data_IF_616973685735
#
_entry.id   IF_616973685735
#
_cell.length_a   1.000
_cell.length_b   1.000
_cell.length_c   1.000
_cell.angle_alpha   90.00
_cell.angle_beta   90.00
_cell.angle_gamma   90.00
#
_symmetry.space_group_name_H-M   'P 1'
#
loop_
_entity.id
_entity.type
_entity.pdbx_description
1 polymer ?
2 non-polymer ?
3 non-polymer ?
4 water ?
#
# COMPACT_ATOMS: atom_id res chain seq x y z
N UNK A 4 -7.93 -23.43 -9.04
CA UNK A 4 -8.99 -23.54 -10.08
C UNK A 4 -10.37 -23.18 -9.50
N UNK A 5 -11.36 -23.10 -10.39
CA UNK A 5 -12.72 -22.61 -10.11
C UNK A 5 -12.76 -21.08 -9.99
N UNK A 6 -11.97 -20.53 -9.07
CA UNK A 6 -11.90 -19.08 -8.92
C UNK A 6 -11.35 -18.42 -10.19
N UNK A 7 -10.35 -19.04 -10.80
CA UNK A 7 -9.78 -18.53 -12.04
C UNK A 7 -10.77 -18.57 -13.19
N UNK A 8 -11.52 -19.66 -13.32
CA UNK A 8 -12.48 -19.75 -14.42
C UNK A 8 -13.56 -18.67 -14.29
N UNK A 9 -14.01 -18.42 -13.06
CA UNK A 9 -15.02 -17.39 -12.80
C UNK A 9 -14.49 -16.01 -13.12
N UNK A 10 -13.27 -15.73 -12.66
CA UNK A 10 -12.68 -14.42 -12.89
C UNK A 10 -12.38 -14.17 -14.37
N UNK A 11 -11.79 -15.16 -15.04
CA UNK A 11 -11.36 -14.97 -16.42
C UNK A 11 -12.54 -14.82 -17.38
N UNK A 12 -13.66 -15.45 -17.05
CA UNK A 12 -14.85 -15.42 -17.90
C UNK A 12 -15.70 -14.16 -17.75
N UNK A 13 -15.47 -13.39 -16.68
CA UNK A 13 -16.29 -12.22 -16.39
C UNK A 13 -16.00 -11.04 -17.32
N UNK A 14 -17.06 -10.33 -17.68
CA UNK A 14 -16.92 -9.04 -18.33
C UNK A 14 -16.51 -8.08 -17.22
N UNK A 15 -15.40 -7.37 -17.44
CA UNK A 15 -14.91 -6.42 -16.45
C UNK A 15 -15.67 -5.09 -16.55
N UNK A 16 -16.38 -4.72 -15.47
CA UNK A 16 -17.13 -3.46 -15.52
C UNK A 16 -16.21 -2.26 -15.68
N UNK A 17 -16.78 -1.12 -16.08
CA UNK A 17 -16.00 0.08 -16.31
C UNK A 17 -15.51 0.67 -14.99
N UNK A 18 -14.46 1.49 -15.07
CA UNK A 18 -13.95 2.17 -13.88
C UNK A 18 -15.04 3.03 -13.24
N UNK A 19 -15.88 3.67 -14.08
CA UNK A 19 -16.99 4.51 -13.60
C UNK A 19 -17.92 3.67 -12.71
N UNK A 20 -18.38 2.55 -13.25
CA UNK A 20 -19.27 1.63 -12.54
C UNK A 20 -18.65 1.15 -11.22
N UNK A 21 -17.36 0.80 -11.27
CA UNK A 21 -16.67 0.27 -10.09
C UNK A 21 -16.28 1.30 -9.04
N UNK A 22 -16.42 2.59 -9.37
CA UNK A 22 -16.13 3.72 -8.46
C UNK A 22 -14.66 3.84 -8.05
N UNK A 23 -13.78 3.18 -8.80
CA UNK A 23 -12.37 3.10 -8.41
C UNK A 23 -11.55 4.37 -8.63
N UNK A 24 -12.10 5.36 -9.34
CA UNK A 24 -11.41 6.64 -9.52
C UNK A 24 -11.60 7.54 -8.30
N UNK A 25 -12.53 7.17 -7.42
CA UNK A 25 -12.86 7.99 -6.25
C UNK A 25 -11.85 7.82 -5.12
N UNK A 26 -11.28 8.91 -4.62
CA UNK A 26 -10.47 8.80 -3.41
C UNK A 26 -11.24 8.25 -2.20
N UNK A 27 -12.56 8.46 -2.17
CA UNK A 27 -13.38 8.03 -1.02
C UNK A 27 -13.88 6.56 -1.10
N UNK A 28 -13.34 5.83 -2.05
CA UNK A 28 -13.69 4.42 -2.29
C UNK A 28 -13.71 3.52 -1.04
N UNK A 29 -14.74 2.67 -0.98
CA UNK A 29 -14.84 1.62 0.05
C UNK A 29 -14.88 0.23 -0.59
N UNK A 30 -14.07 -0.70 -0.09
CA UNK A 30 -14.08 -2.08 -0.58
C UNK A 30 -15.07 -2.96 0.19
N UNK A 31 -15.62 -2.45 1.29
CA UNK A 31 -16.31 -3.28 2.28
C UNK A 31 -17.52 -4.07 1.73
N UNK A 32 -18.19 -3.47 0.76
CA UNK A 32 -19.40 -4.05 0.18
C UNK A 32 -19.09 -4.97 -1.00
N UNK A 33 -17.82 -5.11 -1.35
CA UNK A 33 -17.42 -5.93 -2.48
C UNK A 33 -17.02 -7.34 -2.10
N UNK A 34 -17.35 -8.29 -2.96
CA UNK A 34 -16.90 -9.66 -2.80
C UNK A 34 -15.43 -9.75 -3.22
N UNK A 35 -14.79 -10.87 -2.90
CA UNK A 35 -13.41 -11.10 -3.37
C UNK A 35 -13.33 -11.03 -4.88
N UNK A 36 -14.28 -11.66 -5.57
CA UNK A 36 -14.31 -11.63 -7.02
C UNK A 36 -14.41 -10.19 -7.55
N UNK A 37 -15.26 -9.37 -6.92
CA UNK A 37 -15.41 -8.00 -7.34
C UNK A 37 -14.11 -7.20 -7.17
N UNK A 38 -13.37 -7.47 -6.08
CA UNK A 38 -12.08 -6.79 -5.93
C UNK A 38 -11.09 -7.20 -7.02
N UNK A 39 -11.16 -8.47 -7.45
CA UNK A 39 -10.30 -8.94 -8.51
C UNK A 39 -10.67 -8.28 -9.84
N UNK A 40 -11.98 -8.11 -10.10
CA UNK A 40 -12.44 -7.38 -11.27
C UNK A 40 -11.98 -5.92 -11.27
N UNK A 41 -12.10 -5.26 -10.12
CA UNK A 41 -11.57 -3.90 -9.97
C UNK A 41 -10.08 -3.84 -10.31
N UNK A 42 -9.34 -4.85 -9.87
CA UNK A 42 -7.90 -4.92 -10.12
C UNK A 42 -7.61 -5.03 -11.61
N UNK A 43 -8.37 -5.88 -12.31
CA UNK A 43 -8.19 -6.01 -13.77
C UNK A 43 -8.45 -4.65 -14.42
N UNK A 44 -9.51 -3.97 -13.98
CA UNK A 44 -9.86 -2.65 -14.49
C UNK A 44 -8.74 -1.63 -14.27
N UNK A 45 -8.08 -1.69 -13.11
CA UNK A 45 -6.96 -0.80 -12.86
C UNK A 45 -5.84 -1.00 -13.88
N UNK A 46 -5.47 -2.26 -14.12
CA UNK A 46 -4.43 -2.56 -15.13
C UNK A 46 -4.85 -2.07 -16.51
N UNK A 47 -6.12 -2.29 -16.84
CA UNK A 47 -6.64 -1.98 -18.16
C UNK A 47 -6.66 -0.46 -18.39
N UNK A 48 -7.15 0.29 -17.42
CA UNK A 48 -7.33 1.73 -17.63
C UNK A 48 -6.06 2.53 -17.47
N UNK A 49 -5.02 1.91 -16.92
CA UNK A 49 -3.69 2.51 -16.89
C UNK A 49 -2.86 2.13 -18.12
N UNK A 50 -3.52 1.50 -19.09
CA UNK A 50 -2.89 1.14 -20.36
C UNK A 50 -1.69 0.22 -20.10
N UNK A 51 -1.88 -0.78 -19.25
CA UNK A 51 -0.81 -1.73 -18.98
C UNK A 51 -0.99 -3.06 -19.70
N UNK A 52 -2.24 -3.45 -19.93
CA UNK A 52 -2.54 -4.76 -20.49
C UNK A 52 -2.09 -4.89 -21.96
N UNK A 53 -2.57 -4.00 -22.82
CA UNK A 53 -2.18 -4.06 -24.24
C UNK A 53 -0.72 -3.61 -24.40
N UNK A 54 -0.37 -2.52 -23.72
CA UNK A 54 1.00 -1.95 -23.74
C UNK A 54 2.06 -3.02 -23.51
N UNK A 55 1.86 -3.85 -22.48
CA UNK A 55 2.86 -4.85 -22.13
C UNK A 55 2.50 -6.28 -22.50
N UNK A 56 1.54 -6.39 -23.42
CA UNK A 56 1.12 -7.68 -24.00
C UNK A 56 0.73 -8.72 -22.93
N UNK A 57 0.02 -8.29 -21.89
CA UNK A 57 -0.46 -9.21 -20.85
C UNK A 57 -1.63 -10.06 -21.36
N UNK A 58 -1.48 -11.38 -21.26
CA UNK A 58 -2.55 -12.30 -21.61
C UNK A 58 -3.60 -12.27 -20.51
N UNK A 59 -4.88 -12.26 -20.87
CA UNK A 59 -5.95 -12.13 -19.89
C UNK A 59 -5.88 -13.17 -18.76
N UNK A 60 -5.69 -14.43 -19.14
CA UNK A 60 -5.69 -15.54 -18.21
C UNK A 60 -4.51 -15.45 -17.26
N UNK A 61 -3.39 -14.94 -17.77
CA UNK A 61 -2.18 -14.78 -16.97
C UNK A 61 -2.38 -13.68 -15.92
N UNK A 62 -2.91 -12.53 -16.36
CA UNK A 62 -3.24 -11.45 -15.42
C UNK A 62 -4.22 -11.89 -14.35
N UNK A 63 -5.27 -12.60 -14.76
CA UNK A 63 -6.24 -13.14 -13.81
C UNK A 63 -5.58 -14.09 -12.79
N UNK A 64 -4.73 -14.99 -13.28
CA UNK A 64 -4.07 -15.93 -12.38
C UNK A 64 -3.15 -15.20 -11.44
N UNK A 65 -2.40 -14.22 -11.94
CA UNK A 65 -1.51 -13.45 -11.08
C UNK A 65 -2.27 -12.72 -9.97
N UNK A 66 -3.38 -12.08 -10.32
CA UNK A 66 -4.18 -11.37 -9.32
C UNK A 66 -4.65 -12.35 -8.24
N UNK A 67 -5.10 -13.53 -8.64
CA UNK A 67 -5.60 -14.49 -7.67
C UNK A 67 -4.46 -15.03 -6.82
N UNK A 68 -3.27 -15.20 -7.43
CA UNK A 68 -2.12 -15.65 -6.64
C UNK A 68 -1.71 -14.61 -5.61
N UNK A 69 -1.73 -13.34 -6.01
CA UNK A 69 -1.40 -12.26 -5.07
C UNK A 69 -2.39 -12.29 -3.93
N UNK A 70 -3.68 -12.32 -4.27
CA UNK A 70 -4.74 -12.37 -3.26
C UNK A 70 -4.56 -13.55 -2.29
N UNK A 71 -4.27 -14.74 -2.83
CA UNK A 71 -4.10 -15.95 -2.03
C UNK A 71 -2.94 -15.85 -1.05
N UNK A 72 -1.91 -15.10 -1.43
CA UNK A 72 -0.70 -15.05 -0.63
C UNK A 72 -0.68 -13.97 0.44
N UNK A 73 -1.84 -13.36 0.67
CA UNK A 73 -2.10 -12.63 1.90
C UNK A 73 -2.69 -13.59 2.92
N UNK A 74 -2.47 -13.30 4.20
CA UNK A 74 -2.99 -14.16 5.26
C UNK A 74 -4.35 -13.62 5.69
N UNK A 75 -5.39 -14.36 5.34
CA UNK A 75 -6.77 -13.88 5.47
C UNK A 75 -7.15 -13.49 6.89
N UNK A 76 -6.58 -14.16 7.89
CA UNK A 76 -6.98 -13.86 9.26
C UNK A 76 -6.10 -12.87 9.97
N UNK A 77 -5.08 -12.33 9.29
CA UNK A 77 -4.38 -11.17 9.82
C UNK A 77 -5.34 -9.99 9.72
N UNK A 78 -5.54 -9.23 10.80
CA UNK A 78 -6.69 -8.33 10.84
C UNK A 78 -6.65 -7.17 9.85
N UNK A 79 -5.48 -6.57 9.67
CA UNK A 79 -5.34 -5.41 8.81
C UNK A 79 -4.53 -5.72 7.55
N UNK A 80 -3.34 -6.29 7.73
CA UNK A 80 -2.44 -6.54 6.58
C UNK A 80 -2.82 -7.80 5.84
N UNK A 81 -3.98 -7.74 5.18
CA UNK A 81 -4.48 -8.84 4.39
C UNK A 81 -4.80 -8.31 3.00
N UNK A 82 -5.39 -9.14 2.14
CA UNK A 82 -5.67 -8.71 0.77
C UNK A 82 -6.42 -7.38 0.69
N UNK A 83 -7.40 -7.14 1.55
CA UNK A 83 -8.15 -5.90 1.42
C UNK A 83 -7.30 -4.65 1.59
N UNK A 84 -6.29 -4.70 2.47
CA UNK A 84 -5.39 -3.56 2.58
C UNK A 84 -4.55 -3.36 1.32
N UNK A 85 -4.09 -4.45 0.72
CA UNK A 85 -3.29 -4.33 -0.51
C UNK A 85 -4.16 -3.78 -1.65
N UNK A 86 -5.36 -4.33 -1.76
CA UNK A 86 -6.32 -3.88 -2.74
C UNK A 86 -6.62 -2.37 -2.58
N UNK A 87 -6.84 -1.92 -1.36
CA UNK A 87 -7.11 -0.53 -1.09
C UNK A 87 -5.93 0.37 -1.43
N UNK A 88 -4.72 -0.13 -1.14
CA UNK A 88 -3.49 0.59 -1.48
C UNK A 88 -3.41 0.79 -3.00
N UNK A 89 -3.67 -0.29 -3.74
CA UNK A 89 -3.67 -0.22 -5.21
C UNK A 89 -4.77 0.70 -5.72
N UNK A 90 -5.95 0.63 -5.11
CA UNK A 90 -7.02 1.52 -5.52
C UNK A 90 -6.65 2.99 -5.27
N UNK A 91 -5.99 3.28 -4.15
CA UNK A 91 -5.56 4.65 -3.90
C UNK A 91 -4.53 5.09 -4.93
N UNK A 92 -3.65 4.17 -5.32
CA UNK A 92 -2.65 4.43 -6.34
C UNK A 92 -3.36 4.78 -7.66
N UNK A 93 -4.36 3.98 -8.03
CA UNK A 93 -5.14 4.25 -9.24
C UNK A 93 -5.81 5.63 -9.16
N UNK A 94 -6.46 5.93 -8.04
CA UNK A 94 -7.13 7.22 -7.87
C UNK A 94 -6.14 8.40 -7.93
N UNK A 95 -4.98 8.23 -7.29
CA UNK A 95 -3.94 9.26 -7.32
C UNK A 95 -3.45 9.47 -8.75
N UNK A 96 -3.30 8.39 -9.51
CA UNK A 96 -2.85 8.51 -10.89
C UNK A 96 -3.90 9.16 -11.78
N UNK A 97 -5.16 8.81 -11.56
CA UNK A 97 -6.28 9.31 -12.37
C UNK A 97 -6.80 10.64 -11.86
N UNK A 98 -7.67 10.59 -10.84
CA UNK A 98 -8.24 11.80 -10.23
C UNK A 98 -7.18 12.77 -9.70
N UNK A 99 -6.10 12.22 -9.14
CA UNK A 99 -5.02 13.03 -8.60
C UNK A 99 -4.04 13.55 -9.64
N UNK A 100 -4.21 13.10 -10.88
CA UNK A 100 -3.44 13.60 -12.03
C UNK A 100 -1.94 13.31 -11.96
N UNK A 101 -1.56 12.23 -11.29
CA UNK A 101 -0.14 11.88 -11.24
C UNK A 101 0.32 11.12 -12.49
N UNK A 102 -0.61 10.47 -13.19
CA UNK A 102 -0.29 9.58 -14.31
C UNK A 102 0.63 10.23 -15.33
N UNK A 103 0.30 11.44 -15.76
CA UNK A 103 1.10 12.05 -16.83
C UNK A 103 2.48 12.54 -16.40
N UNK A 104 2.76 12.49 -15.10
CA UNK A 104 4.07 12.85 -14.56
C UNK A 104 5.06 11.67 -14.56
N UNK A 105 4.56 10.49 -14.88
CA UNK A 105 5.31 9.24 -14.72
C UNK A 105 5.47 8.52 -16.03
N UNK A 106 6.46 7.64 -16.08
CA UNK A 106 6.67 6.79 -17.25
C UNK A 106 5.72 5.59 -17.19
N UNK A 107 5.49 4.95 -18.34
CA UNK A 107 4.70 3.70 -18.37
C UNK A 107 5.26 2.63 -17.44
N UNK A 108 6.58 2.47 -17.43
CA UNK A 108 7.22 1.47 -16.54
C UNK A 108 7.04 1.83 -15.07
N UNK A 109 7.11 3.10 -14.73
CA UNK A 109 6.85 3.53 -13.36
C UNK A 109 5.43 3.20 -12.93
N UNK A 110 4.46 3.46 -13.81
CA UNK A 110 3.06 3.14 -13.50
C UNK A 110 2.87 1.63 -13.33
N UNK A 111 3.45 0.86 -14.24
CA UNK A 111 3.41 -0.59 -14.16
C UNK A 111 3.96 -1.07 -12.82
N UNK A 112 5.14 -0.57 -12.46
CA UNK A 112 5.81 -0.98 -11.23
C UNK A 112 5.03 -0.56 -9.98
N UNK A 113 4.48 0.65 -9.99
CA UNK A 113 3.71 1.15 -8.84
C UNK A 113 2.49 0.31 -8.58
N UNK A 114 1.78 -0.08 -9.63
CA UNK A 114 0.55 -0.83 -9.43
C UNK A 114 0.89 -2.22 -8.90
N UNK A 115 1.88 -2.88 -9.52
CA UNK A 115 2.34 -4.17 -9.02
C UNK A 115 2.82 -4.07 -7.58
N UNK A 116 3.61 -3.05 -7.28
CA UNK A 116 4.14 -2.88 -5.93
C UNK A 116 3.02 -2.66 -4.94
N UNK A 117 2.05 -1.81 -5.28
CA UNK A 117 0.94 -1.54 -4.37
C UNK A 117 0.22 -2.84 -4.03
N UNK A 118 -0.06 -3.65 -5.04
CA UNK A 118 -0.78 -4.91 -4.80
C UNK A 118 0.05 -5.92 -4.01
N UNK A 119 1.37 -5.87 -4.19
CA UNK A 119 2.27 -6.88 -3.65
C UNK A 119 2.97 -6.49 -2.34
N UNK A 120 2.80 -5.23 -1.91
CA UNK A 120 3.74 -4.65 -0.94
C UNK A 120 3.68 -5.24 0.48
N UNK A 121 2.62 -6.00 0.81
CA UNK A 121 2.54 -6.64 2.14
C UNK A 121 2.37 -8.14 2.02
N UNK A 122 2.71 -8.71 0.87
CA UNK A 122 2.54 -10.16 0.68
C UNK A 122 3.03 -11.01 1.85
N UNK A 123 2.17 -11.94 2.28
CA UNK A 123 2.54 -12.90 3.34
C UNK A 123 2.86 -12.22 4.68
N UNK A 124 2.24 -11.07 4.90
CA UNK A 124 2.47 -10.34 6.15
C UNK A 124 2.01 -11.20 7.34
N UNK A 125 2.89 -11.36 8.34
CA UNK A 125 2.55 -12.22 9.49
C UNK A 125 1.72 -11.54 10.59
N UNK A 126 1.41 -10.25 10.43
CA UNK A 126 0.61 -9.50 11.41
C UNK A 126 1.38 -9.07 12.63
N UNK A 127 2.71 -9.03 12.52
CA UNK A 127 3.59 -8.52 13.58
C UNK A 127 4.64 -7.65 12.91
N UNK A 128 5.21 -6.73 13.68
CA UNK A 128 6.10 -5.72 13.12
C UNK A 128 7.53 -6.21 12.92
N UNK A 129 8.33 -5.41 12.23
CA UNK A 129 9.75 -5.66 12.08
C UNK A 129 10.45 -5.86 13.42
N UNK A 130 10.14 -4.98 14.38
CA UNK A 130 10.79 -5.07 15.67
C UNK A 130 10.44 -6.40 16.36
N UNK A 131 9.18 -6.83 16.25
CA UNK A 131 8.79 -8.12 16.81
C UNK A 131 9.59 -9.27 16.18
N UNK A 132 9.75 -9.24 14.87
CA UNK A 132 10.51 -10.28 14.17
C UNK A 132 11.96 -10.31 14.64
N UNK A 133 12.53 -9.13 14.84
CA UNK A 133 13.87 -9.01 15.38
C UNK A 133 13.93 -9.60 16.78
N UNK A 134 12.94 -9.29 17.60
CA UNK A 134 12.98 -9.69 19.01
C UNK A 134 12.68 -11.17 19.24
N UNK A 135 12.04 -11.81 18.27
CA UNK A 135 11.73 -13.24 18.38
C UNK A 135 12.66 -14.08 17.51
N UNK A 136 13.80 -13.50 17.13
CA UNK A 136 14.86 -14.24 16.42
C UNK A 136 14.43 -14.84 15.10
N UNK A 137 13.63 -14.07 14.35
CA UNK A 137 13.19 -14.49 13.03
C UNK A 137 14.38 -14.72 12.12
N UNK A 138 14.33 -15.82 11.39
CA UNK A 138 15.30 -16.08 10.35
C UNK A 138 15.33 -14.99 9.30
N UNK A 139 14.15 -14.41 9.02
CA UNK A 139 14.06 -13.30 8.09
C UNK A 139 14.88 -12.11 8.55
N UNK A 140 14.83 -11.81 9.86
CA UNK A 140 15.61 -10.70 10.39
C UNK A 140 17.10 -10.96 10.25
N UNK A 141 17.50 -12.20 10.52
CA UNK A 141 18.89 -12.58 10.36
C UNK A 141 19.31 -12.48 8.89
N UNK A 142 18.46 -13.00 8.00
CA UNK A 142 18.71 -12.95 6.55
C UNK A 142 18.91 -11.49 6.08
N UNK A 143 18.05 -10.60 6.57
CA UNK A 143 18.00 -9.24 6.06
C UNK A 143 18.68 -8.21 6.98
N UNK A 144 19.50 -8.70 7.92
CA UNK A 144 20.32 -7.86 8.78
C UNK A 144 19.52 -6.82 9.57
N UNK A 145 18.31 -7.22 9.96
CA UNK A 145 17.40 -6.37 10.75
C UNK A 145 16.91 -5.11 10.03
N UNK A 146 17.15 -5.04 8.71
CA UNK A 146 16.77 -3.85 7.94
C UNK A 146 15.56 -4.14 7.06
N UNK A 147 14.49 -3.38 7.27
CA UNK A 147 13.25 -3.52 6.48
C UNK A 147 12.92 -4.98 6.26
N UNK A 148 12.87 -5.72 7.38
CA UNK A 148 12.81 -7.18 7.31
C UNK A 148 11.55 -7.65 6.56
N UNK A 149 10.39 -7.17 6.99
CA UNK A 149 9.13 -7.56 6.38
C UNK A 149 9.12 -7.19 4.91
N UNK A 150 9.65 -6.00 4.60
CA UNK A 150 9.55 -5.46 3.25
C UNK A 150 10.44 -6.21 2.26
N UNK A 151 11.60 -6.67 2.73
CA UNK A 151 12.40 -7.58 1.91
C UNK A 151 11.62 -8.86 1.66
N UNK A 152 10.94 -9.36 2.70
CA UNK A 152 10.13 -10.57 2.53
C UNK A 152 8.99 -10.35 1.54
N UNK A 153 8.33 -9.20 1.62
CA UNK A 153 7.22 -8.92 0.68
C UNK A 153 7.76 -8.88 -0.75
N UNK A 154 8.94 -8.27 -0.92
CA UNK A 154 9.55 -8.21 -2.24
C UNK A 154 9.92 -9.62 -2.75
N UNK A 155 10.50 -10.45 -1.89
CA UNK A 155 10.80 -11.84 -2.24
C UNK A 155 9.56 -12.58 -2.73
N UNK A 156 8.46 -12.41 -2.00
CA UNK A 156 7.18 -13.00 -2.36
C UNK A 156 6.65 -12.46 -3.69
N UNK A 157 6.83 -11.17 -3.90
CA UNK A 157 6.41 -10.54 -5.14
C UNK A 157 7.13 -11.19 -6.32
N UNK A 158 8.43 -11.32 -6.19
CA UNK A 158 9.27 -11.98 -7.19
C UNK A 158 8.81 -13.41 -7.46
N UNK A 159 8.54 -14.13 -6.39
CA UNK A 159 8.13 -15.53 -6.48
C UNK A 159 6.85 -15.66 -7.31
N UNK A 160 5.89 -14.78 -7.09
CA UNK A 160 4.64 -14.85 -7.83
C UNK A 160 4.85 -14.44 -9.28
N UNK A 161 5.62 -13.38 -9.50
CA UNK A 161 5.90 -12.92 -10.86
C UNK A 161 6.58 -13.99 -11.71
N UNK A 162 7.31 -14.90 -11.05
CA UNK A 162 8.05 -15.95 -11.75
C UNK A 162 7.34 -17.28 -11.82
N UNK A 163 6.19 -17.37 -11.15
CA UNK A 163 5.44 -18.61 -11.05
C UNK A 163 4.81 -18.94 -12.40
N UNK A 164 4.88 -20.21 -12.84
CA UNK A 164 4.29 -20.56 -14.13
C UNK A 164 2.83 -20.14 -14.21
N UNK A 165 2.45 -19.54 -15.34
CA UNK A 165 1.08 -19.10 -15.58
C UNK A 165 0.75 -17.74 -14.97
N UNK A 166 1.69 -17.15 -14.24
CA UNK A 166 1.47 -15.88 -13.55
C UNK A 166 2.39 -14.76 -14.01
N UNK A 167 3.12 -15.00 -15.09
CA UNK A 167 4.22 -14.12 -15.46
C UNK A 167 3.79 -12.89 -16.26
N UNK A 168 3.15 -11.95 -15.57
CA UNK A 168 2.61 -10.74 -16.23
C UNK A 168 3.66 -9.79 -16.81
N UNK A 169 4.93 -10.00 -16.44
CA UNK A 169 6.03 -9.21 -17.01
C UNK A 169 6.84 -9.93 -18.08
N UNK A 170 6.39 -11.13 -18.46
CA UNK A 170 7.13 -11.97 -19.42
C UNK A 170 7.29 -11.33 -20.79
N UNK A 171 6.39 -10.41 -21.12
CA UNK A 171 6.37 -9.69 -22.40
C UNK A 171 7.29 -8.49 -22.49
N UNK A 172 7.91 -8.09 -21.38
CA UNK A 172 8.81 -6.95 -21.39
C UNK A 172 10.13 -7.29 -22.05
N UNK A 173 10.72 -6.30 -22.71
CA UNK A 173 12.08 -6.44 -23.19
C UNK A 173 13.03 -6.54 -22.00
N UNK A 174 14.24 -7.01 -22.27
CA UNK A 174 15.23 -7.16 -21.22
C UNK A 174 15.46 -5.86 -20.45
N UNK A 175 15.60 -4.74 -21.17
CA UNK A 175 15.86 -3.47 -20.51
C UNK A 175 14.66 -2.95 -19.72
N UNK A 176 13.47 -3.12 -20.27
CA UNK A 176 12.25 -2.67 -19.58
C UNK A 176 12.02 -3.50 -18.32
N UNK A 177 12.30 -4.79 -18.39
CA UNK A 177 12.16 -5.69 -17.27
C UNK A 177 13.11 -5.30 -16.13
N UNK A 178 14.38 -5.05 -16.49
CA UNK A 178 15.36 -4.60 -15.52
C UNK A 178 14.91 -3.33 -14.81
N UNK A 179 14.47 -2.34 -15.58
CA UNK A 179 14.03 -1.06 -15.06
C UNK A 179 12.85 -1.26 -14.11
N UNK A 180 11.88 -2.07 -14.55
CA UNK A 180 10.63 -2.25 -13.81
C UNK A 180 10.86 -2.93 -12.46
N UNK A 181 11.67 -4.00 -12.47
CA UNK A 181 11.97 -4.73 -11.23
C UNK A 181 12.66 -3.86 -10.20
N UNK A 182 13.55 -2.97 -10.66
CA UNK A 182 14.23 -2.04 -9.76
C UNK A 182 13.23 -1.08 -9.09
N UNK A 183 12.30 -0.56 -9.87
CA UNK A 183 11.27 0.34 -9.34
C UNK A 183 10.38 -0.40 -8.35
N UNK A 184 10.00 -1.63 -8.70
CA UNK A 184 9.19 -2.45 -7.78
C UNK A 184 9.90 -2.64 -6.43
N UNK A 185 11.18 -3.01 -6.48
CA UNK A 185 11.92 -3.22 -5.24
C UNK A 185 11.90 -1.95 -4.40
N UNK A 186 12.25 -0.80 -5.01
CA UNK A 186 12.29 0.45 -4.23
C UNK A 186 10.91 0.83 -3.69
N UNK A 187 9.87 0.60 -4.50
CA UNK A 187 8.51 0.91 -4.09
C UNK A 187 8.05 0.09 -2.88
N UNK A 188 8.32 -1.22 -2.91
CA UNK A 188 7.96 -2.08 -1.79
C UNK A 188 8.80 -1.72 -0.54
N UNK A 189 10.09 -1.55 -0.69
CA UNK A 189 10.91 -1.15 0.46
C UNK A 189 10.44 0.17 1.06
N UNK A 190 9.97 1.10 0.22
CA UNK A 190 9.54 2.41 0.68
C UNK A 190 8.39 2.35 1.67
N UNK A 191 7.65 1.24 1.65
CA UNK A 191 6.49 1.08 2.55
C UNK A 191 6.88 0.76 4.00
N UNK A 192 8.16 0.55 4.25
CA UNK A 192 8.70 0.51 5.61
C UNK A 192 8.61 1.93 6.16
N UNK A 193 7.74 2.14 7.16
CA UNK A 193 7.55 3.49 7.69
C UNK A 193 8.85 4.07 8.26
N UNK A 194 9.77 3.20 8.71
CA UNK A 194 11.10 3.67 9.13
C UNK A 194 11.86 4.37 8.01
N UNK A 195 11.74 3.85 6.79
CA UNK A 195 12.39 4.47 5.62
C UNK A 195 11.68 5.74 5.19
N UNK A 196 10.36 5.78 5.34
CA UNK A 196 9.63 7.03 5.14
C UNK A 196 10.14 8.13 6.08
N UNK A 197 10.22 7.81 7.37
CA UNK A 197 10.70 8.78 8.36
C UNK A 197 12.14 9.21 8.04
N UNK A 198 12.98 8.27 7.58
CA UNK A 198 14.38 8.56 7.21
C UNK A 198 14.52 9.52 6.03
N UNK A 199 13.69 9.34 5.02
CA UNK A 199 13.87 10.04 3.74
C UNK A 199 12.97 11.24 3.53
N UNK A 200 11.90 11.37 4.32
CA UNK A 200 10.92 12.39 4.02
C UNK A 200 11.47 13.80 4.20
N UNK A 201 12.43 13.96 5.12
CA UNK A 201 13.01 15.25 5.39
C UNK A 201 13.59 15.85 4.13
N UNK A 202 14.26 15.02 3.35
CA UNK A 202 14.86 15.45 2.07
C UNK A 202 13.77 15.93 1.12
N UNK A 203 12.69 15.16 1.02
CA UNK A 203 11.56 15.49 0.15
C UNK A 203 10.92 16.81 0.55
N UNK A 204 10.62 16.96 1.85
CA UNK A 204 9.95 18.16 2.34
C UNK A 204 10.82 19.40 2.14
N UNK A 205 12.14 19.23 2.34
CA UNK A 205 13.10 20.32 2.17
C UNK A 205 13.22 20.76 0.71
N UNK A 206 13.26 19.80 -0.20
CA UNK A 206 13.29 20.14 -1.63
C UNK A 206 12.09 20.99 -2.01
N UNK A 207 10.91 20.62 -1.52
CA UNK A 207 9.69 21.36 -1.79
C UNK A 207 9.75 22.75 -1.16
N UNK A 208 10.15 22.81 0.10
CA UNK A 208 10.20 24.08 0.84
C UNK A 208 11.14 25.10 0.19
N UNK A 209 12.26 24.59 -0.33
CA UNK A 209 13.29 25.44 -0.94
C UNK A 209 13.09 25.60 -2.46
N UNK A 210 11.93 25.20 -2.97
CA UNK A 210 11.63 25.31 -4.41
C UNK A 210 12.70 24.64 -5.29
N UNK A 211 13.15 23.48 -4.85
CA UNK A 211 14.20 22.75 -5.53
C UNK A 211 13.67 21.46 -6.10
N UNK A 212 12.40 21.16 -5.87
CA UNK A 212 11.88 19.86 -6.24
C UNK A 212 11.68 19.78 -7.75
N UNK A 213 12.25 18.74 -8.34
CA UNK A 213 12.29 18.57 -9.78
C UNK A 213 12.15 17.09 -10.12
N UNK A 214 10.96 16.71 -10.58
CA UNK A 214 10.68 15.34 -11.01
C UNK A 214 11.54 14.80 -12.15
N UNK A 215 12.16 15.71 -12.92
CA UNK A 215 13.06 15.31 -14.00
C UNK A 215 14.41 14.80 -13.50
N UNK A 216 14.73 15.07 -12.23
CA UNK A 216 15.93 14.53 -11.62
C UNK A 216 15.63 13.10 -11.20
N UNK A 217 16.39 12.12 -11.71
CA UNK A 217 16.08 10.71 -11.41
C UNK A 217 16.04 10.39 -9.91
N UNK A 218 16.95 10.96 -9.13
CA UNK A 218 16.96 10.73 -7.70
C UNK A 218 15.69 11.28 -7.03
N UNK A 219 15.27 12.47 -7.46
CA UNK A 219 14.07 13.10 -6.90
C UNK A 219 12.81 12.35 -7.35
N UNK A 220 12.82 11.83 -8.57
CA UNK A 220 11.71 11.00 -9.03
C UNK A 220 11.57 9.74 -8.15
N UNK A 221 12.69 9.07 -7.89
CA UNK A 221 12.68 7.89 -7.01
C UNK A 221 12.13 8.25 -5.61
N UNK A 222 12.61 9.36 -5.06
CA UNK A 222 12.16 9.87 -3.76
C UNK A 222 10.65 10.10 -3.77
N UNK A 223 10.15 10.76 -4.82
CA UNK A 223 8.72 10.98 -4.96
C UNK A 223 7.91 9.67 -5.01
N UNK A 224 8.39 8.69 -5.77
CA UNK A 224 7.69 7.40 -5.85
C UNK A 224 7.62 6.74 -4.47
N UNK A 225 8.69 6.89 -3.69
CA UNK A 225 8.70 6.33 -2.34
C UNK A 225 7.62 6.99 -1.48
N UNK A 226 7.52 8.31 -1.57
CA UNK A 226 6.55 9.06 -0.80
C UNK A 226 5.11 8.75 -1.24
N UNK A 227 4.92 8.59 -2.54
CA UNK A 227 3.63 8.22 -3.11
C UNK A 227 3.19 6.84 -2.59
N UNK A 228 4.13 5.88 -2.56
CA UNK A 228 3.83 4.58 -1.95
C UNK A 228 3.33 4.72 -0.52
N UNK A 229 4.03 5.51 0.30
CA UNK A 229 3.58 5.74 1.68
C UNK A 229 2.20 6.40 1.72
N UNK A 230 1.98 7.38 0.86
CA UNK A 230 0.69 8.06 0.84
C UNK A 230 -0.45 7.08 0.53
N UNK A 231 -0.18 6.13 -0.37
CA UNK A 231 -1.20 5.14 -0.70
C UNK A 231 -1.37 4.11 0.43
N UNK A 232 -0.26 3.69 1.01
CA UNK A 232 -0.24 2.68 2.08
C UNK A 232 -1.05 3.18 3.28
N UNK A 233 -0.98 4.48 3.53
CA UNK A 233 -1.62 5.08 4.71
C UNK A 233 -3.02 5.60 4.44
N UNK A 234 -3.52 5.37 3.24
CA UNK A 234 -4.69 6.12 2.79
C UNK A 234 -6.00 5.86 3.53
N UNK A 235 -6.08 4.78 4.31
CA UNK A 235 -7.25 4.61 5.18
C UNK A 235 -7.47 5.82 6.06
N UNK A 236 -6.36 6.47 6.45
CA UNK A 236 -6.43 7.60 7.36
C UNK A 236 -7.12 8.82 6.72
N UNK A 237 -7.31 8.76 5.40
CA UNK A 237 -7.92 9.86 4.66
C UNK A 237 -9.40 9.62 4.32
N UNK A 238 -9.91 8.43 4.63
CA UNK A 238 -11.23 8.03 4.15
C UNK A 238 -12.35 8.74 4.93
N UNK A 239 -13.58 8.76 4.36
CA UNK A 239 -14.71 9.26 5.16
C UNK A 239 -14.73 8.58 6.52
N UNK A 240 -15.10 9.35 7.54
CA UNK A 240 -15.01 8.87 8.91
C UNK A 240 -15.47 7.42 9.17
N UNK A 241 -16.67 7.01 8.67
CA UNK A 241 -17.09 5.66 9.03
C UNK A 241 -16.21 4.56 8.44
N UNK A 242 -15.67 4.80 7.25
CA UNK A 242 -14.73 3.89 6.61
C UNK A 242 -13.41 3.89 7.39
N UNK A 243 -12.88 5.09 7.66
CA UNK A 243 -11.65 5.21 8.41
C UNK A 243 -11.77 4.57 9.81
N UNK A 244 -12.91 4.77 10.47
CA UNK A 244 -13.11 4.21 11.79
C UNK A 244 -13.14 2.68 11.77
N UNK A 245 -13.79 2.10 10.77
CA UNK A 245 -13.85 0.66 10.62
C UNK A 245 -12.44 0.10 10.39
N UNK A 246 -11.66 0.77 9.56
CA UNK A 246 -10.31 0.28 9.27
C UNK A 246 -9.40 0.49 10.48
N UNK A 247 -9.55 1.61 11.19
CA UNK A 247 -8.79 1.82 12.43
C UNK A 247 -9.00 0.70 13.45
N UNK A 248 -10.21 0.13 13.49
CA UNK A 248 -10.48 -1.03 14.36
C UNK A 248 -9.66 -2.25 13.98
N UNK A 249 -9.53 -2.49 12.69
CA UNK A 249 -8.67 -3.57 12.19
C UNK A 249 -7.21 -3.37 12.56
N UNK A 250 -6.72 -2.14 12.38
CA UNK A 250 -5.34 -1.79 12.73
C UNK A 250 -5.11 -2.08 14.21
N UNK A 251 -6.04 -1.65 15.06
CA UNK A 251 -5.93 -1.88 16.49
C UNK A 251 -5.96 -3.37 16.83
N UNK A 252 -6.85 -4.12 16.18
CA UNK A 252 -6.94 -5.54 16.42
C UNK A 252 -5.58 -6.22 16.16
N UNK A 253 -4.96 -5.86 15.04
CA UNK A 253 -3.67 -6.44 14.68
C UNK A 253 -2.58 -6.07 15.70
N UNK A 254 -2.53 -4.79 16.05
CA UNK A 254 -1.54 -4.30 17.03
C UNK A 254 -1.74 -4.96 18.39
N UNK A 255 -3.00 -5.08 18.82
CA UNK A 255 -3.26 -5.72 20.12
C UNK A 255 -2.94 -7.20 20.10
N UNK A 256 -3.16 -7.85 18.96
CA UNK A 256 -2.77 -9.24 18.84
C UNK A 256 -1.25 -9.38 18.98
N UNK A 257 -0.49 -8.49 18.35
CA UNK A 257 0.95 -8.47 18.59
C UNK A 257 1.31 -8.28 20.07
N UNK A 258 0.63 -7.36 20.72
CA UNK A 258 0.89 -7.12 22.15
C UNK A 258 0.67 -8.37 22.98
N UNK A 259 -0.37 -9.13 22.65
CA UNK A 259 -0.60 -10.43 23.30
C UNK A 259 0.59 -11.37 23.13
N UNK A 260 1.12 -11.46 21.91
CA UNK A 260 2.31 -12.25 21.59
C UNK A 260 3.55 -11.77 22.35
N UNK A 261 3.68 -10.45 22.50
CA UNK A 261 4.83 -9.87 23.21
C UNK A 261 4.79 -10.24 24.69
N UNK A 262 3.61 -10.22 25.27
CA UNK A 262 3.47 -10.62 26.68
C UNK A 262 3.92 -12.06 26.84
N UNK A 263 3.46 -12.92 25.94
CA UNK A 263 3.71 -14.37 26.05
C UNK A 263 5.13 -14.76 25.67
N UNK A 264 5.62 -14.20 24.57
CA UNK A 264 6.87 -14.63 23.95
C UNK A 264 8.08 -13.85 24.42
N UNK A 265 7.86 -12.61 24.85
CA UNK A 265 8.95 -11.74 25.26
C UNK A 265 8.91 -11.37 26.74
N UNK A 266 7.82 -11.72 27.40
CA UNK A 266 7.58 -11.35 28.80
C UNK A 266 7.71 -9.84 29.05
N UNK A 267 7.19 -9.05 28.12
CA UNK A 267 7.20 -7.59 28.26
C UNK A 267 5.78 -7.02 28.26
N UNK A 268 5.61 -5.86 28.89
CA UNK A 268 4.38 -5.10 28.72
C UNK A 268 4.47 -4.35 27.40
N UNK A 269 3.49 -4.56 26.53
CA UNK A 269 3.49 -3.86 25.24
C UNK A 269 3.41 -2.34 25.43
N UNK A 270 3.92 -1.61 24.45
CA UNK A 270 3.68 -0.16 24.40
C UNK A 270 2.17 0.07 24.24
N UNK A 271 1.73 1.30 24.52
CA UNK A 271 0.29 1.60 24.49
C UNK A 271 -0.34 1.19 23.16
N UNK A 272 0.35 1.46 22.06
CA UNK A 272 -0.15 1.13 20.73
C UNK A 272 -0.57 -0.33 20.61
N UNK A 273 0.14 -1.19 21.32
CA UNK A 273 -0.08 -2.62 21.20
C UNK A 273 -0.71 -3.25 22.43
N UNK A 274 -1.17 -2.39 23.34
CA UNK A 274 -1.71 -2.84 24.62
C UNK A 274 -3.23 -2.69 24.70
N UNK A 275 -3.94 -3.82 24.55
CA UNK A 275 -5.40 -3.79 24.55
C UNK A 275 -5.93 -3.20 25.86
N UNK A 276 -5.19 -3.38 26.96
CA UNK A 276 -5.67 -2.86 28.24
C UNK A 276 -5.74 -1.34 28.27
N UNK A 277 -5.01 -0.71 27.36
CA UNK A 277 -4.96 0.76 27.25
C UNK A 277 -5.55 1.24 25.92
N UNK A 278 -6.62 0.58 25.50
CA UNK A 278 -7.29 0.97 24.26
C UNK A 278 -7.90 2.39 24.37
N UNK A 279 -8.00 2.91 25.60
CA UNK A 279 -8.43 4.29 25.81
C UNK A 279 -7.49 5.32 25.18
N UNK A 280 -6.25 4.91 24.86
CA UNK A 280 -5.29 5.83 24.26
C UNK A 280 -5.46 5.99 22.76
N UNK A 281 -6.36 5.22 22.16
CA UNK A 281 -6.51 5.24 20.69
C UNK A 281 -6.76 6.62 20.08
N UNK A 282 -7.77 7.37 20.55
CA UNK A 282 -8.00 8.67 19.91
C UNK A 282 -6.79 9.59 19.97
N UNK A 283 -6.13 9.67 21.11
CA UNK A 283 -4.96 10.54 21.21
C UNK A 283 -3.81 10.07 20.32
N UNK A 284 -3.65 8.76 20.19
CA UNK A 284 -2.59 8.21 19.34
C UNK A 284 -2.88 8.43 17.87
N UNK A 285 -4.14 8.31 17.48
CA UNK A 285 -4.56 8.63 16.11
C UNK A 285 -4.26 10.09 15.77
N UNK A 286 -4.53 10.99 16.69
CA UNK A 286 -4.27 12.41 16.44
C UNK A 286 -2.76 12.60 16.29
N UNK A 287 -2.00 11.96 17.19
CA UNK A 287 -0.55 12.08 17.19
C UNK A 287 0.05 11.58 15.88
N UNK A 288 -0.48 10.45 15.40
CA UNK A 288 -0.02 9.84 14.16
C UNK A 288 -0.35 10.70 12.94
N UNK A 289 -1.56 11.24 12.90
CA UNK A 289 -1.96 12.15 11.84
C UNK A 289 -1.01 13.35 11.79
N UNK A 290 -0.76 13.93 12.96
CA UNK A 290 0.14 15.09 13.02
C UNK A 290 1.58 14.75 12.66
N UNK A 291 2.11 13.65 13.20
CA UNK A 291 3.54 13.33 13.07
C UNK A 291 3.90 12.70 11.74
N UNK A 292 2.98 11.93 11.17
CA UNK A 292 3.27 11.08 10.02
C UNK A 292 2.50 11.52 8.75
N UNK A 293 1.23 11.87 8.91
CA UNK A 293 0.32 11.94 7.78
C UNK A 293 0.19 13.30 7.15
N UNK A 294 -0.06 14.32 7.96
CA UNK A 294 -0.41 15.62 7.39
C UNK A 294 0.67 16.18 6.48
N UNK A 295 1.92 16.10 6.90
CA UNK A 295 3.00 16.68 6.09
C UNK A 295 3.07 15.96 4.76
N UNK A 296 2.87 14.65 4.77
CA UNK A 296 2.91 13.86 3.56
C UNK A 296 1.81 14.26 2.59
N UNK A 297 0.57 14.32 3.06
CA UNK A 297 -0.53 14.69 2.18
C UNK A 297 -0.43 16.15 1.74
N UNK A 298 0.16 17.00 2.57
CA UNK A 298 0.44 18.38 2.17
C UNK A 298 1.45 18.43 1.03
N UNK A 299 2.51 17.64 1.14
CA UNK A 299 3.57 17.60 0.12
C UNK A 299 3.02 17.06 -1.20
N UNK A 300 2.19 16.01 -1.12
CA UNK A 300 1.61 15.39 -2.31
C UNK A 300 0.70 16.38 -3.03
N UNK A 301 -0.07 17.14 -2.27
CA UNK A 301 -0.95 18.18 -2.83
C UNK A 301 -0.13 19.30 -3.48
N UNK A 302 1.02 19.62 -2.91
CA UNK A 302 1.94 20.57 -3.58
C UNK A 302 2.38 20.06 -4.95
N UNK A 303 2.71 18.77 -5.04
CA UNK A 303 3.13 18.16 -6.31
C UNK A 303 1.97 18.14 -7.31
N UNK A 304 0.78 17.76 -6.84
CA UNK A 304 -0.43 17.81 -7.67
C UNK A 304 -1.63 18.25 -6.83
N UNK A 305 -2.16 19.43 -7.14
CA UNK A 305 -3.29 20.00 -6.40
C UNK A 305 -4.50 19.07 -6.37
N UNK A 306 -4.64 18.24 -7.41
CA UNK A 306 -5.78 17.33 -7.52
C UNK A 306 -5.71 16.17 -6.52
N UNK A 307 -4.59 16.07 -5.80
CA UNK A 307 -4.48 15.12 -4.67
C UNK A 307 -5.03 15.69 -3.36
N UNK A 308 -5.48 16.93 -3.40
CA UNK A 308 -6.07 17.59 -2.21
C UNK A 308 -7.08 16.75 -1.39
N UNK A 309 -8.00 16.02 -2.06
CA UNK A 309 -8.98 15.26 -1.26
C UNK A 309 -8.36 14.31 -0.22
N UNK A 310 -7.15 13.82 -0.48
CA UNK A 310 -6.46 12.98 0.50
C UNK A 310 -6.12 13.79 1.75
N UNK A 311 -5.58 14.99 1.53
CA UNK A 311 -5.27 15.89 2.63
C UNK A 311 -6.54 16.31 3.36
N UNK A 312 -7.57 16.68 2.61
CA UNK A 312 -8.86 17.10 3.15
C UNK A 312 -9.44 15.99 4.04
N UNK A 313 -9.42 14.75 3.56
CA UNK A 313 -9.99 13.65 4.33
C UNK A 313 -9.18 13.39 5.60
N UNK A 314 -7.87 13.53 5.50
CA UNK A 314 -7.00 13.36 6.66
C UNK A 314 -7.33 14.41 7.72
N UNK A 315 -7.50 15.67 7.29
CA UNK A 315 -7.82 16.73 8.24
C UNK A 315 -9.15 16.49 8.92
N UNK A 316 -10.13 16.00 8.17
CA UNK A 316 -11.46 15.76 8.74
C UNK A 316 -11.40 14.66 9.80
N UNK A 317 -10.61 13.62 9.55
CA UNK A 317 -10.46 12.58 10.55
C UNK A 317 -9.71 13.05 11.77
N UNK A 318 -8.73 13.94 11.58
CA UNK A 318 -8.05 14.53 12.73
C UNK A 318 -9.04 15.22 13.65
N UNK A 319 -9.95 16.01 13.07
CA UNK A 319 -10.98 16.72 13.85
C UNK A 319 -11.84 15.73 14.64
N UNK A 320 -12.22 14.63 13.99
CA UNK A 320 -13.12 13.66 14.64
C UNK A 320 -12.40 12.93 15.78
N UNK A 321 -11.16 12.50 15.55
CA UNK A 321 -10.40 11.84 16.60
C UNK A 321 -10.11 12.78 17.76
N UNK A 322 -9.76 14.03 17.44
CA UNK A 322 -9.48 15.01 18.49
C UNK A 322 -10.70 15.26 19.37
N UNK A 323 -11.88 15.28 18.76
CA UNK A 323 -13.13 15.45 19.54
C UNK A 323 -13.33 14.29 20.51
N UNK A 324 -12.95 13.09 20.10
CA UNK A 324 -13.03 11.93 21.01
C UNK A 324 -11.97 11.97 22.09
N UNK A 325 -10.78 12.47 21.74
CA UNK A 325 -9.64 12.46 22.66
C UNK A 325 -9.80 13.44 23.81
N UNK A 326 -10.38 14.60 23.52
CA UNK A 326 -10.41 15.69 24.49
C UNK A 326 -11.54 15.57 25.50
#
# INVERSE_FOLDING_TARGET
>A
EEETRELQSLAAAVVPSAQTLKITDFSFSDFELSDLETALCTIRMFTDLNLVQNFQMKHEVLCRWILSVKKNYRKNVAYHNWRHAFNTAQCMFAALKAGKIQNKLTDLEILALLIAALSHDLDHPGVSNQFLINTNSELALMYNDESVLEHHHFDQCLMILNSPGNQILSGLSIEEYKTTLKIIKQAILATDLALYIKRRGEFFELIRKNQFNLEDPHEKELFLAMLMTACDLSAITKPWPIQQRIAELVATEFFDQGDRERKELNIEPTDLMNREKKNKIPSMQVGFIDAICLQLYEALTHVSEDCFPLLDGCRKNRQKWQALAE
#
